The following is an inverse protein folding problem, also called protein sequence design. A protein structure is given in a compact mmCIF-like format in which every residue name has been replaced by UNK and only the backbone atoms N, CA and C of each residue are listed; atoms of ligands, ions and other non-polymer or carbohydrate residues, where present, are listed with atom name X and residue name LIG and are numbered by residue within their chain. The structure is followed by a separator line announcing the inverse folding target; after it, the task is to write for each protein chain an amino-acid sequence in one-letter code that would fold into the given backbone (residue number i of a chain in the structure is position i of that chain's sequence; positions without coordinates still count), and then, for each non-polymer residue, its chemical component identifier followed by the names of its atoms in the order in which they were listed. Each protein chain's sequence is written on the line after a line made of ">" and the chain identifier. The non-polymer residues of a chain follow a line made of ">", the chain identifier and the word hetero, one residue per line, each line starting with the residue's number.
data_IF_916498274810
#
_entry.id   IF_916498274810
#
_cell.length_a   1.000
_cell.length_b   1.000
_cell.length_c   1.000
_cell.angle_alpha   90.00
_cell.angle_beta   90.00
_cell.angle_gamma   90.00
#
_symmetry.space_group_name_H-M   'P 1'
#
loop_
_entity.id
_entity.type
_entity.pdbx_description
1 polymer ?
#
# COMPACT_ATOMS: atom_id res chain seq x y z
N UNK A 1 1.69 4.72 -18.46
CA UNK A 1 1.69 5.16 -17.33
C UNK A 1 2.24 6.74 -17.16
N UNK A 2 1.81 7.50 -16.37
CA UNK A 2 2.15 8.71 -16.16
C UNK A 2 3.72 8.21 -15.31
N UNK A 3 4.47 9.29 -15.10
CA UNK A 3 5.74 9.24 -14.32
C UNK A 3 5.19 9.86 -12.88
N UNK A 4 5.31 9.07 -11.86
CA UNK A 4 5.68 9.42 -10.82
C UNK A 4 6.71 8.66 -9.55
N UNK A 5 7.05 9.70 -8.62
CA UNK A 5 7.97 9.38 -7.59
C UNK A 5 7.38 8.01 -6.60
N UNK A 6 8.82 7.34 -6.28
CA UNK A 6 8.42 5.75 -5.64
C UNK A 6 9.24 5.41 -4.38
N UNK A 7 8.30 5.65 -3.15
CA UNK A 7 8.79 5.58 -1.93
C UNK A 7 8.85 4.43 -0.98
N UNK A 8 9.78 4.19 -0.15
CA UNK A 8 9.58 2.98 0.69
C UNK A 8 9.03 3.50 1.94
N UNK A 9 7.74 2.93 2.58
CA UNK A 9 7.89 3.00 3.80
C UNK A 9 8.27 1.93 4.49
N UNK A 10 8.92 2.22 5.42
CA UNK A 10 9.26 1.42 6.29
C UNK A 10 8.62 0.94 8.09
N UNK A 11 8.13 2.02 8.36
CA UNK A 11 6.83 1.63 9.41
C UNK A 11 5.26 2.30 9.01
N UNK A 12 4.10 2.10 10.11
CA UNK A 12 2.76 2.48 9.57
C UNK A 12 2.76 4.02 9.62
N UNK A 13 3.61 4.51 10.49
CA UNK A 13 3.60 6.19 11.31
C UNK A 13 4.33 7.01 9.69
N UNK A 14 5.46 6.16 9.48
CA UNK A 14 5.83 6.74 7.94
C UNK A 14 5.22 6.88 6.97
N UNK A 15 3.95 5.52 6.49
CA UNK A 15 3.49 5.63 5.82
C UNK A 15 2.06 6.61 5.80
N UNK A 16 2.07 7.14 7.12
CA UNK A 16 0.54 8.03 7.36
C UNK A 16 1.44 9.43 7.34
N UNK A 17 2.94 9.76 7.56
CA UNK A 17 3.43 11.11 7.21
C UNK A 17 3.50 11.36 6.00
N UNK A 18 3.61 10.24 4.82
CA UNK A 18 3.52 10.44 3.97
C UNK A 18 2.29 10.85 3.16
N UNK A 19 1.42 9.85 3.26
CA UNK A 19 -0.21 10.25 3.17
C UNK A 19 -0.45 11.71 3.37
N UNK A 20 -0.16 12.39 4.67
CA UNK A 20 -0.09 13.59 5.00
C UNK A 20 0.62 14.50 4.24
N UNK A 21 1.56 14.12 3.77
CA UNK A 21 2.70 15.10 2.67
C UNK A 21 1.92 15.31 1.48
N UNK A 22 1.52 14.40 1.21
CA UNK A 22 1.33 14.31 -0.36
C UNK A 22 -0.48 15.06 -0.53
N UNK A 23 -1.43 14.71 0.58
CA UNK A 23 -2.54 15.71 0.64
C UNK A 23 -3.33 14.67 -0.51
N UNK A 24 -3.10 13.39 -0.66
CA UNK A 24 -4.42 12.78 -1.47
C UNK A 24 -3.92 12.47 -2.84
N UNK A 25 -2.70 13.20 -3.32
CA UNK A 25 -1.63 12.43 -4.23
C UNK A 25 -1.13 11.70 -4.15
N UNK A 26 -0.73 10.63 -3.34
CA UNK A 26 -0.19 9.45 -2.75
C UNK A 26 -1.40 8.46 -2.93
N UNK A 27 -0.60 6.97 -3.98
CA UNK A 27 -1.72 6.21 -3.83
C UNK A 27 -0.82 4.86 -2.90
N UNK A 28 -0.91 4.31 -1.84
CA UNK A 28 -0.16 3.03 -1.42
C UNK A 28 -0.21 1.82 -2.52
N UNK A 29 0.83 1.17 -2.03
CA UNK A 29 0.91 -0.27 -3.32
C UNK A 29 1.27 -1.73 -2.41
N UNK A 30 0.20 -1.88 -1.92
CA UNK A 30 0.51 -3.45 -1.55
C UNK A 30 0.49 -4.33 -2.01
N UNK A 31 -0.09 -5.40 -2.47
CA UNK A 31 0.49 -6.28 -3.89
C UNK A 31 0.45 -5.60 -5.20
N UNK A 32 0.01 -4.51 -5.74
CA UNK A 32 -0.36 -3.80 -6.66
C UNK A 32 -0.77 -4.09 -8.20
N UNK A 33 -1.80 -5.17 -7.59
CA UNK A 33 -2.17 -6.08 -8.82
C UNK A 33 -3.54 -5.13 -9.84
N UNK A 34 -4.29 -4.67 -8.35
CA UNK A 34 -5.11 -3.51 -9.08
C UNK A 34 -4.78 -2.35 -9.57
N UNK A 35 -3.77 -1.43 -8.44
CA UNK A 35 -3.49 -0.65 -8.46
C UNK A 35 -2.63 0.02 -10.09
N UNK A 36 -1.60 -1.32 -10.73
CA UNK A 36 -0.78 -1.24 -11.52
C UNK A 36 -1.92 -1.12 -12.95
N UNK A 37 -2.68 -2.20 -12.23
CA UNK A 37 -3.41 -2.36 -13.56
C UNK A 37 -4.58 -0.33 -13.94
N UNK A 38 -4.83 -0.16 -13.19
CA UNK A 38 -5.40 1.29 -13.41
C UNK A 38 -4.41 2.61 -13.84
N UNK A 39 -3.28 2.17 -13.46
CA UNK A 39 -2.07 3.04 -14.01
C UNK A 39 -2.04 2.91 -15.13
N UNK A 40 -1.45 2.13 -15.80
CA UNK A 40 -1.17 1.20 -17.18
C UNK A 40 -2.38 1.56 -18.37
N UNK A 41 -3.78 1.59 -17.59
CA UNK A 41 -4.88 1.58 -18.60
C UNK A 41 -5.50 2.93 -18.85
N UNK A 42 -4.90 3.97 -17.74
CA UNK A 42 -4.85 5.58 -17.69
C UNK A 42 -6.48 5.96 -17.33
N UNK A 43 -7.01 4.97 -16.56
CA UNK A 43 -8.53 5.32 -16.29
C UNK A 43 -8.83 5.75 -15.33
N UNK A 44 -7.84 6.10 -14.47
CA UNK A 44 -7.86 7.28 -12.94
C UNK A 44 -7.88 8.75 -13.50
N UNK A 45 -9.17 9.52 -12.88
CA UNK A 45 -9.26 10.82 -12.99
C UNK A 45 -8.51 12.18 -12.22
N UNK A 46 -7.14 11.20 -11.47
CA UNK A 46 -6.13 12.10 -10.83
C UNK A 46 -5.06 10.56 -10.94
N UNK A 47 -3.86 11.35 -11.19
CA UNK A 47 -2.75 10.32 -11.25
C UNK A 47 -2.34 10.64 -9.96
N UNK A 48 -1.54 9.73 -9.23
CA UNK A 48 -0.57 9.96 -7.96
C UNK A 48 1.12 10.51 -8.48
N UNK A 49 1.40 11.46 -7.39
CA UNK A 49 2.76 12.18 -7.97
C UNK A 49 3.69 11.17 -7.01
N UNK A 50 3.28 10.26 -6.28
CA UNK A 50 4.41 9.55 -5.48
C UNK A 50 3.14 8.23 -5.50
N UNK A 51 3.80 7.30 -5.34
CA UNK A 51 3.43 5.66 -4.76
C UNK A 51 4.57 5.36 -3.83
N UNK A 52 3.73 4.88 -2.53
CA UNK A 52 4.34 4.41 -1.64
C UNK A 52 4.26 2.78 -1.33
N UNK A 53 4.98 2.45 -1.55
CA UNK A 53 5.35 0.63 -1.43
C UNK A 53 5.37 0.83 0.27
N UNK A 54 4.63 0.05 0.92
CA UNK A 54 3.98 -0.37 2.17
C UNK A 54 4.60 -1.80 2.81
N UNK A 55 5.06 -2.47 1.53
CA UNK A 55 5.48 -4.03 1.55
C UNK A 55 6.88 -4.19 2.73
N UNK A 56 7.68 -3.27 2.69
CA UNK A 56 8.51 -3.23 3.90
C UNK A 56 8.14 -3.40 4.82
N UNK A 57 7.34 -2.86 5.29
CA UNK A 57 6.48 -2.84 6.68
C UNK A 57 5.76 -4.76 7.21
N UNK A 58 6.79 -5.14 7.93
CA UNK A 58 6.70 -6.32 8.25
C UNK A 58 5.70 -7.05 8.94
N UNK A 59 5.15 -5.89 10.26
CA UNK A 59 3.79 -5.80 11.05
C UNK A 59 2.79 -6.55 10.15
N UNK A 60 2.29 -5.81 9.02
CA UNK A 60 1.24 -6.14 8.81
C UNK A 60 1.42 -6.81 7.51
N UNK A 61 1.88 -8.33 7.70
CA UNK A 61 2.32 -9.42 6.83
C UNK A 61 2.01 -10.12 7.91
N UNK A 62 0.99 -10.62 8.94
CA UNK A 62 0.86 -11.33 9.71
C UNK A 62 -0.71 -11.72 9.68
N UNK A 63 -0.25 -13.34 10.40
CA UNK A 63 -2.01 -14.00 10.47
C UNK A 63 -1.82 -14.42 12.09
N UNK A 64 -2.29 -14.06 13.39
CA UNK A 64 -2.40 -14.02 14.61
C UNK A 64 -3.49 -15.02 15.14
N UNK A 65 -3.84 -15.86 15.80
CA UNK A 65 -4.34 -16.02 16.63
C UNK A 65 -4.24 -15.76 18.20
N UNK A 66 -5.63 -15.15 18.79
CA UNK A 66 -5.38 -15.11 20.11
C UNK A 66 -7.14 -15.01 20.74
N UNK A 67 -7.34 -15.46 21.58
CA UNK A 67 -8.77 -15.82 22.56
C UNK A 67 -10.06 -14.96 21.77
N UNK A 68 -9.28 -14.10 21.15
CA UNK A 68 -10.62 -13.47 20.93
C UNK A 68 -10.92 -13.46 19.27
N UNK A 69 -10.05 -14.06 18.90
CA UNK A 69 -9.83 -15.12 17.40
C UNK A 69 -9.32 -14.43 16.38
N UNK A 70 -8.97 -14.27 15.12
CA UNK A 70 -7.93 -14.85 14.56
C UNK A 70 -7.63 -12.74 13.47
N UNK A 71 -6.33 -12.20 13.92
CA UNK A 71 -6.01 -11.34 13.14
C UNK A 71 -5.34 -11.44 12.22
N UNK A 72 -5.74 -11.12 10.79
CA UNK A 72 -4.87 -11.12 9.96
C UNK A 72 -4.72 -9.60 9.23
N UNK A 73 -3.57 -9.79 9.42
CA UNK A 73 -2.51 -8.33 8.68
C UNK A 73 -2.75 -7.92 7.22
N UNK A 74 -2.83 -6.54 6.86
CA UNK A 74 -3.47 -5.95 5.60
C UNK A 74 -2.35 -6.47 4.23
N UNK A 75 -1.30 -6.60 4.43
CA UNK A 75 -0.31 -7.65 3.86
C UNK A 75 -0.39 -8.77 3.42
N UNK A 76 -1.33 -9.79 4.51
CA UNK A 76 -0.83 -11.24 4.00
C UNK A 76 -1.47 -11.28 2.64
N UNK A 77 -0.42 -12.02 1.91
CA UNK A 77 -1.07 -12.29 0.48
C UNK A 77 -2.40 -13.62 0.48
N UNK A 78 -2.97 -13.40 -0.72
CA UNK A 78 -4.26 -14.05 -0.60
C UNK A 78 -3.71 -15.92 -1.11
N UNK A 79 -2.29 -15.97 -1.15
CA UNK A 79 -1.14 -17.20 -1.08
C UNK A 79 -1.31 -17.87 -0.13
N UNK A 80 -1.65 -16.92 1.18
CA UNK A 80 -1.19 -17.40 2.65
C UNK A 80 -2.16 -17.31 3.14
N UNK A 81 -3.66 -17.17 2.85
CA UNK A 81 -4.71 -17.42 3.38
C UNK A 81 -5.82 -18.65 2.42
#
# INVERSE_FOLDING_TARGET
>A
MKSFAHENARSVDEAIQLLVKYKGRAKLNAGGTDLLGVLKDRILPDYPEVIINIKPIAQLNTIEENDDGIRIGALTPLINI
#
